data_IF_619105850038
#
_entry.id   IF_619105850038
#
_cell.length_a   1.000
_cell.length_b   1.000
_cell.length_c   1.000
_cell.angle_alpha   90.00
_cell.angle_beta   90.00
_cell.angle_gamma   90.00
#
_symmetry.space_group_name_H-M   'P 1'
#
loop_
_entity.id
_entity.type
_entity.pdbx_description
1 polymer ?
#
# COMPACT_ATOMS: atom_id res chain seq x y z
N UNK A 1 -15.56 -10.89 15.79
CA UNK A 1 -15.03 -10.22 16.69
C UNK A 1 -13.79 -8.95 15.77
N UNK A 2 -13.46 -7.77 15.93
CA UNK A 2 -12.86 -6.45 15.82
C UNK A 2 -11.26 -7.15 16.28
N UNK A 3 -10.55 -7.48 16.01
CA UNK A 3 -9.33 -7.67 16.67
C UNK A 3 -8.66 -6.47 16.95
N UNK A 4 -8.06 -5.78 17.56
CA UNK A 4 -7.75 -4.61 18.42
C UNK A 4 -6.23 -4.93 18.99
N UNK A 5 -5.57 -4.14 17.85
CA UNK A 5 -4.10 -4.08 18.09
C UNK A 5 -3.64 -3.11 19.07
N UNK A 6 -3.33 -3.46 20.63
CA UNK A 6 -2.83 -2.23 21.64
C UNK A 6 -1.02 -2.62 21.68
N UNK A 7 -0.43 -3.30 20.88
CA UNK A 7 1.19 -2.94 20.76
C UNK A 7 1.23 -2.37 20.57
N UNK A 8 2.76 -1.52 20.57
CA UNK A 8 3.46 -0.37 19.27
C UNK A 8 3.42 -0.95 17.88
N UNK A 9 3.37 -2.04 17.63
CA UNK A 9 3.33 -2.23 15.72
C UNK A 9 3.99 -3.92 15.91
N UNK A 10 3.23 -4.29 14.91
CA UNK A 10 2.13 -4.00 13.58
C UNK A 10 0.71 -3.52 13.97
N UNK A 11 0.27 -2.46 13.17
CA UNK A 11 -1.00 -2.11 13.73
C UNK A 11 -1.99 -2.60 12.42
N UNK A 12 -3.19 -2.36 12.67
CA UNK A 12 -4.04 -3.07 11.62
C UNK A 12 -4.14 -2.08 10.42
N UNK A 13 -3.72 -3.00 9.54
CA UNK A 13 -3.46 -2.04 8.06
C UNK A 13 -5.22 -1.75 7.49
N UNK A 14 -5.09 -0.50 6.72
CA UNK A 14 -6.09 0.35 6.70
C UNK A 14 -7.25 -0.75 5.64
N UNK A 15 -8.50 -1.07 5.24
CA UNK A 15 -9.16 -1.48 4.99
C UNK A 15 -8.98 -1.31 3.55
N UNK A 16 -9.05 -0.29 2.81
CA UNK A 16 -9.05 0.17 1.38
C UNK A 16 -7.86 -0.38 1.16
N UNK A 17 -6.29 -0.27 2.21
CA UNK A 17 -5.37 -1.06 1.59
C UNK A 17 -5.19 -2.51 1.11
N UNK A 18 -6.13 -2.80 2.13
CA UNK A 18 -5.92 -4.66 1.57
C UNK A 18 -6.99 -5.18 0.95
N UNK A 19 -8.16 -4.09 0.73
CA UNK A 19 -8.56 -4.43 -0.68
C UNK A 19 -7.43 -4.46 -2.39
N UNK A 20 -7.25 -3.00 -2.19
CA UNK A 20 -6.13 -2.67 -3.18
C UNK A 20 -4.68 -4.25 -3.09
N UNK A 21 -4.31 -4.67 -2.05
CA UNK A 21 -3.57 -5.87 -2.08
C UNK A 21 -4.39 -7.01 -2.87
N UNK A 22 -5.45 -7.31 -2.49
CA UNK A 22 -6.47 -8.17 -2.78
C UNK A 22 -6.43 -8.60 -4.63
N UNK A 23 -6.00 -7.27 -5.27
CA UNK A 23 -6.02 -7.18 -6.71
C UNK A 23 -5.15 -7.89 -7.33
N UNK A 24 -5.49 -8.66 -8.32
CA UNK A 24 -4.17 -9.19 -9.38
C UNK A 24 -2.99 -8.19 -9.53
N UNK A 25 -1.86 -8.95 -9.89
CA UNK A 25 -0.67 -8.86 -9.70
C UNK A 25 -0.13 -8.30 -11.20
N UNK A 26 0.41 -6.83 -11.18
CA UNK A 26 0.41 -6.10 -12.31
C UNK A 26 1.82 -6.67 -12.87
N UNK A 27 2.38 -6.67 -14.22
CA UNK A 27 3.86 -6.91 -14.27
C UNK A 27 4.91 -5.68 -14.49
N UNK A 28 5.98 -6.04 -13.94
CA UNK A 28 6.65 -4.30 -13.25
C UNK A 28 6.73 -3.57 -14.84
N UNK A 29 6.88 -4.22 -15.69
CA UNK A 29 7.68 -3.69 -16.86
C UNK A 29 6.06 -3.08 -18.03
N UNK A 30 5.05 -2.83 -17.31
CA UNK A 30 3.54 -2.08 -17.72
C UNK A 30 3.89 -0.49 -17.35
N UNK A 31 3.35 0.33 -18.40
CA UNK A 31 3.00 1.88 -18.35
C UNK A 31 2.33 1.80 -16.98
N UNK A 32 1.55 1.05 -16.02
CA UNK A 32 0.30 1.26 -15.35
C UNK A 32 1.19 1.08 -14.20
N UNK A 33 2.46 -0.07 -14.04
CA UNK A 33 3.30 -0.12 -12.76
C UNK A 33 4.28 0.71 -12.50
N UNK A 34 5.06 1.87 -13.76
CA UNK A 34 5.33 2.85 -13.96
C UNK A 34 4.64 3.95 -13.70
N UNK A 35 3.70 4.07 -13.48
CA UNK A 35 2.85 5.37 -13.45
C UNK A 35 2.59 5.17 -12.11
N UNK A 36 2.23 4.36 -11.29
CA UNK A 36 2.08 3.97 -10.06
C UNK A 36 3.42 3.79 -8.96
N UNK A 37 4.56 3.58 -9.42
CA UNK A 37 5.81 3.90 -8.90
C UNK A 37 6.30 5.28 -9.07
N UNK A 38 5.78 6.18 -10.39
CA UNK A 38 6.50 7.15 -9.68
C UNK A 38 5.63 8.04 -9.13
N UNK A 39 4.20 7.76 -8.61
CA UNK A 39 3.69 8.28 -7.83
C UNK A 39 3.99 8.39 -6.28
N UNK A 40 4.02 7.02 -5.96
CA UNK A 40 4.57 6.23 -4.43
C UNK A 40 6.07 7.21 -4.37
N UNK A 41 6.88 7.08 -5.39
CA UNK A 41 8.14 7.94 -5.33
C UNK A 41 7.79 9.24 -4.64
N UNK A 42 7.07 9.89 -4.98
CA UNK A 42 6.39 11.52 -4.95
C UNK A 42 6.03 11.36 -3.56
N UNK A 43 5.31 10.80 -3.33
CA UNK A 43 4.51 10.31 -1.67
C UNK A 43 5.77 10.48 -0.71
N UNK A 44 6.59 9.52 -1.23
CA UNK A 44 7.59 9.02 -0.15
C UNK A 44 8.71 10.60 0.37
N UNK A 45 8.61 11.48 -1.12
CA UNK A 45 9.46 12.58 -1.06
C UNK A 45 8.27 13.90 0.07
N UNK A 46 7.26 13.53 0.45
CA UNK A 46 6.85 13.81 1.38
C UNK A 46 6.66 13.70 2.92
N UNK A 47 7.01 12.52 2.98
CA UNK A 47 7.09 11.65 4.29
C UNK A 47 8.66 11.98 5.31
N UNK A 48 9.50 11.92 4.04
CA UNK A 48 11.13 12.35 4.30
C UNK A 48 11.10 13.62 4.30
#
# INVERSE_FOLDING_TARGET
>A
MKNYVLTPGPVPVPEFVMLEMAKPIIHHRTSEFEEIFYKATLGLKKVL
#
